data_IF_160656667595
#
_entry.id   IF_160656667595
#
_cell.length_a   1.000
_cell.length_b   1.000
_cell.length_c   1.000
_cell.angle_alpha   90.00
_cell.angle_beta   90.00
_cell.angle_gamma   90.00
#
_symmetry.space_group_name_H-M   'P 1'
#
loop_
_entity.id
_entity.type
_entity.pdbx_description
1 polymer ?
#
# COMPACT_ATOMS: atom_id res chain seq x y z
N UNK A 1 3.60 43.85 -11.83
CA UNK A 1 3.34 42.77 -11.11
C UNK A 1 3.86 41.48 -10.94
N UNK A 2 4.45 40.64 -11.95
CA UNK A 2 5.11 40.11 -12.32
C UNK A 2 5.96 40.01 -11.36
N UNK A 3 6.79 40.73 -10.78
CA UNK A 3 8.58 40.39 -9.92
C UNK A 3 7.81 40.19 -8.97
N UNK A 4 6.63 40.91 -8.46
CA UNK A 4 6.47 40.71 -6.95
C UNK A 4 6.42 39.31 -6.31
N UNK A 5 5.26 38.69 -7.51
CA UNK A 5 4.72 37.15 -6.95
C UNK A 5 6.33 36.21 -7.22
N UNK A 6 6.92 36.69 -7.63
CA UNK A 6 8.33 35.53 -8.15
C UNK A 6 9.21 35.79 -6.55
N UNK A 7 8.96 36.72 -5.92
CA UNK A 7 9.45 37.08 -4.37
C UNK A 7 9.16 36.03 -3.35
N UNK A 8 7.82 35.93 -3.38
CA UNK A 8 6.77 35.06 -2.81
C UNK A 8 7.11 33.32 -2.30
N UNK A 9 7.61 33.19 -3.92
CA UNK A 9 7.88 32.07 -4.08
C UNK A 9 9.49 31.61 -3.91
N UNK A 10 10.27 32.31 -3.64
CA UNK A 10 11.76 32.03 -3.61
C UNK A 10 11.80 31.39 -2.28
N UNK A 11 11.10 31.75 -0.87
CA UNK A 11 11.00 30.37 -0.22
C UNK A 11 10.93 29.38 -0.20
N UNK A 12 9.93 28.84 -0.77
CA UNK A 12 9.61 27.83 -1.27
C UNK A 12 10.29 26.80 -2.44
N UNK A 13 10.73 27.28 -3.26
CA UNK A 13 11.81 27.37 -4.39
C UNK A 13 13.17 26.61 -3.07
N UNK A 14 13.65 27.60 -2.44
CA UNK A 14 14.78 27.13 -1.96
C UNK A 14 14.40 25.53 -0.90
N UNK A 15 13.36 25.74 -0.74
CA UNK A 15 12.91 24.55 0.09
C UNK A 15 12.58 23.53 -0.54
N UNK A 16 12.25 23.54 -1.76
CA UNK A 16 12.33 22.67 -2.72
C UNK A 16 13.62 22.09 -3.19
N UNK A 17 14.66 23.20 -3.51
CA UNK A 17 15.76 22.43 -3.64
C UNK A 17 16.55 21.90 -2.80
N UNK A 18 16.50 22.37 -1.31
CA UNK A 18 17.30 21.34 -0.08
C UNK A 18 16.56 20.24 -0.14
N UNK A 19 15.86 20.17 -0.05
CA UNK A 19 14.57 18.68 0.74
C UNK A 19 13.88 17.95 -0.39
N UNK A 20 14.30 18.25 -1.86
CA UNK A 20 14.00 17.29 -2.49
C UNK A 20 14.47 17.27 -3.92
N UNK A 21 15.37 18.48 -4.42
CA UNK A 21 16.52 18.59 -5.41
C UNK A 21 17.87 17.45 -4.84
N UNK A 22 17.94 17.95 -3.33
CA UNK A 22 19.43 17.60 -2.86
C UNK A 22 19.48 16.29 -2.60
N UNK A 23 18.42 16.01 -1.97
CA UNK A 23 18.53 14.18 -1.79
C UNK A 23 18.55 13.34 -2.97
N UNK A 24 17.60 14.14 -3.89
CA UNK A 24 18.03 13.09 -5.54
C UNK A 24 19.49 13.11 -6.21
N UNK A 25 19.83 14.56 -5.71
CA UNK A 25 21.37 14.37 -6.62
C UNK A 25 21.90 13.59 -5.78
N UNK A 26 22.06 13.94 -4.46
CA UNK A 26 22.77 12.41 -3.32
C UNK A 26 22.26 11.34 -3.39
N UNK A 27 20.93 10.91 -4.09
CA UNK A 27 20.63 9.36 -4.44
C UNK A 27 22.02 8.84 -5.80
N UNK A 28 21.33 9.98 -6.79
CA UNK A 28 22.24 9.66 -8.29
C UNK A 28 23.48 10.13 -8.44
N UNK A 29 24.18 10.50 -7.43
CA UNK A 29 25.99 10.70 -6.59
C UNK A 29 25.91 9.32 -6.28
N UNK A 30 25.47 8.73 -5.10
CA UNK A 30 25.65 7.18 -4.90
C UNK A 30 25.40 6.54 -5.50
N UNK A 31 24.67 6.49 -6.46
CA UNK A 31 24.03 5.00 -7.46
C UNK A 31 25.18 4.70 -8.63
N UNK A 32 25.88 5.77 -8.71
CA UNK A 32 26.77 5.94 -9.60
C UNK A 32 28.39 6.03 -8.82
N UNK A 33 28.60 6.07 -7.66
CA UNK A 33 30.11 6.32 -6.92
C UNK A 33 30.20 4.22 -6.72
N UNK A 34 31.74 4.17 -6.12
CA UNK A 34 31.96 3.45 -5.67
C UNK A 34 32.28 3.78 -4.15
N UNK A 35 32.71 2.98 -3.16
CA UNK A 35 33.26 3.08 -1.88
C UNK A 35 34.23 4.10 -1.74
N UNK A 36 35.19 3.72 -2.81
CA UNK A 36 36.24 4.58 -2.96
C UNK A 36 36.16 5.75 -3.11
N UNK A 37 34.80 6.58 -3.85
CA UNK A 37 34.90 7.38 -4.82
C UNK A 37 34.94 7.50 -5.90
N UNK A 38 35.09 6.19 -6.96
CA UNK A 38 35.11 6.27 -8.26
C UNK A 38 33.94 5.96 -8.86
N UNK A 39 33.52 6.57 -10.20
CA UNK A 39 32.43 6.25 -11.14
C UNK A 39 32.39 4.44 -11.19
N UNK A 40 31.16 4.16 -10.83
CA UNK A 40 30.91 2.73 -11.33
C UNK A 40 29.68 2.58 -11.65
N UNK A 41 29.32 1.43 -12.45
CA UNK A 41 28.09 1.06 -12.99
C UNK A 41 27.90 -0.51 -11.74
N UNK A 42 29.08 -1.17 -10.98
CA UNK A 42 28.66 -2.63 -10.46
C UNK A 42 27.22 -2.62 -9.47
N UNK A 43 26.65 -1.21 -9.26
CA UNK A 43 25.70 -0.93 -7.89
C UNK A 43 24.11 -1.27 -9.05
N UNK A 44 24.10 -1.15 -10.35
CA UNK A 44 22.94 -1.40 -11.40
C UNK A 44 23.48 -3.13 -11.91
N UNK A 45 24.63 -3.66 -11.53
CA UNK A 45 24.72 -4.94 -11.85
C UNK A 45 24.66 -5.59 -10.67
N UNK A 46 24.64 -5.78 -9.36
CA UNK A 46 24.16 -5.83 -8.27
C UNK A 46 22.69 -5.94 -8.24
N UNK A 47 21.87 -4.97 -8.64
CA UNK A 47 20.11 -4.82 -8.90
C UNK A 47 20.18 -6.17 -9.34
N UNK A 48 21.15 -6.58 -10.60
CA UNK A 48 20.09 -8.29 -11.22
C UNK A 48 20.03 -9.35 -10.41
N UNK A 49 20.98 -9.54 -9.14
CA UNK A 49 20.49 -10.69 -8.23
C UNK A 49 19.56 -9.77 -7.45
N UNK A 50 18.26 -8.91 -7.20
CA UNK A 50 17.26 -8.55 -7.30
C UNK A 50 16.30 -8.62 -7.78
N UNK A 51 16.16 -9.00 -9.05
CA UNK A 51 15.20 -9.34 -10.33
C UNK A 51 14.00 -10.15 -9.89
N UNK A 52 14.05 -11.28 -8.72
CA UNK A 52 13.13 -12.22 -8.61
C UNK A 52 12.68 -11.07 -7.22
N UNK A 53 12.67 -10.15 -6.15
CA UNK A 53 12.15 -10.23 -5.87
C UNK A 53 11.85 -8.68 -6.41
N UNK A 54 11.87 -8.13 -7.53
CA UNK A 54 11.30 -7.08 -7.93
C UNK A 54 9.70 -7.78 -8.69
N UNK A 55 10.11 -8.59 -9.67
CA UNK A 55 9.07 -9.45 -9.79
C UNK A 55 8.04 -10.09 -9.11
N UNK A 56 8.18 -10.53 -8.29
CA UNK A 56 7.08 -10.39 -7.12
C UNK A 56 6.82 -9.36 -6.64
N UNK A 57 7.38 -8.34 -6.30
CA UNK A 57 6.62 -6.82 -5.96
C UNK A 57 5.85 -6.84 -7.20
N UNK A 58 5.93 -6.73 -8.12
CA UNK A 58 5.46 -6.30 -10.20
C UNK A 58 4.08 -7.53 -9.66
N UNK A 59 4.05 -8.67 -9.87
CA UNK A 59 2.79 -9.22 -9.45
C UNK A 59 1.73 -8.74 -8.53
N UNK A 60 2.22 -9.01 -7.32
CA UNK A 60 1.46 -8.71 -6.21
C UNK A 60 0.74 -7.01 -6.30
N UNK A 61 1.55 -6.36 -6.57
CA UNK A 61 0.73 -4.74 -7.28
C UNK A 61 0.03 -4.96 -8.06
N UNK A 62 0.30 -5.87 -9.14
CA UNK A 62 -0.78 -6.00 -10.25
C UNK A 62 -2.53 -6.83 -9.59
N UNK A 63 -2.12 -7.45 -8.76
CA UNK A 63 -2.81 -8.35 -7.92
C UNK A 63 -3.74 -7.38 -6.98
N UNK A 64 -3.11 -6.38 -6.36
CA UNK A 64 -3.85 -5.56 -5.74
C UNK A 64 -4.41 -4.52 -6.08
N UNK A 65 -4.08 -3.71 -7.47
CA UNK A 65 -4.67 -3.15 -7.83
C UNK A 65 -5.70 -3.55 -9.04
N UNK A 66 -5.76 -4.69 -9.37
CA UNK A 66 -6.73 -5.48 -9.97
C UNK A 66 -7.87 -5.92 -9.03
N UNK A 67 -7.53 -6.21 -7.51
CA UNK A 67 -8.85 -6.09 -6.97
C UNK A 67 -9.23 -4.63 -6.55
N UNK A 68 -8.66 -3.51 -5.93
CA UNK A 68 -8.83 -2.53 -5.98
C UNK A 68 -9.95 -1.89 -7.00
N UNK A 69 -9.47 -2.31 -8.40
CA UNK A 69 -10.91 -2.04 -9.43
C UNK A 69 -11.78 -2.42 -8.96
N UNK A 70 -12.00 -4.18 -8.82
CA UNK A 70 -12.97 -4.69 -8.84
C UNK A 70 -13.67 -3.98 -7.98
N UNK A 71 -13.10 -3.84 -6.97
CA UNK A 71 -14.39 -2.95 -5.79
C UNK A 71 -14.00 -1.67 -5.56
N UNK A 72 -13.46 -0.82 -6.27
CA UNK A 72 -13.53 0.40 -6.38
C UNK A 72 -14.43 0.93 -7.35
N UNK A 73 -14.40 0.45 -8.37
CA UNK A 73 -15.36 1.00 -9.81
C UNK A 73 -17.04 0.68 -9.31
N UNK A 74 -17.42 -0.19 -9.03
CA UNK A 74 -18.84 -0.56 -8.07
C UNK A 74 -18.88 0.58 -7.05
N UNK A 75 -18.09 0.56 -6.23
CA UNK A 75 -18.55 1.60 -4.90
C UNK A 75 -18.79 2.80 -5.38
N UNK A 76 -17.78 3.55 -6.79
CA UNK A 76 -17.90 4.76 -7.12
C UNK A 76 -18.97 4.79 -8.16
N UNK A 77 -19.18 3.53 -8.79
CA UNK A 77 -20.94 3.63 -9.69
C UNK A 77 -21.92 4.24 -8.49
N UNK A 78 -21.95 3.53 -7.19
CA UNK A 78 -23.27 3.26 -6.61
C UNK A 78 -22.78 4.32 -5.61
N UNK A 79 -21.80 4.99 -5.94
CA UNK A 79 -21.68 6.09 -4.80
C UNK A 79 -22.46 7.57 -5.44
N UNK A 80 -21.40 7.38 -6.82
CA UNK A 80 -22.05 8.82 -7.56
C UNK A 80 -23.94 8.48 -8.16
N UNK A 81 -24.16 7.61 -8.08
CA UNK A 81 -25.66 7.64 -8.14
C UNK A 81 -27.16 7.92 -6.77
N UNK A 82 -26.06 8.06 -5.84
CA UNK A 82 -26.56 8.01 -4.22
C UNK A 82 -27.12 10.16 -4.25
N UNK A 83 -27.49 10.24 -3.41
CA UNK A 83 -27.88 11.58 -2.67
C UNK A 83 -26.45 12.62 -2.90
N UNK A 84 -26.53 14.14 -2.74
CA UNK A 84 -25.42 14.69 -2.34
C UNK A 84 -25.17 14.66 -0.75
N UNK A 85 -25.41 14.46 0.02
CA UNK A 85 -26.12 14.38 1.58
C UNK A 85 -24.90 12.85 2.01
N UNK A 86 -25.23 11.89 1.14
CA UNK A 86 -25.20 10.33 1.14
C UNK A 86 -23.88 10.75 0.75
N UNK A 87 -23.62 11.02 -0.62
CA UNK A 87 -22.03 11.20 -0.87
C UNK A 87 -20.79 11.73 -0.20
N UNK A 88 -21.12 12.84 0.64
CA UNK A 88 -20.26 13.80 1.24
C UNK A 88 -19.81 13.00 2.08
N UNK A 89 -21.15 11.96 3.19
CA UNK A 89 -20.40 11.42 4.31
C UNK A 89 -19.71 9.81 3.66
N UNK A 90 -20.53 9.84 2.26
CA UNK A 90 -19.26 7.96 1.89
C UNK A 90 -17.83 8.42 1.80
N UNK A 91 -17.59 9.46 1.13
CA UNK A 91 -15.94 10.11 0.81
C UNK A 91 -15.14 10.76 2.32
N UNK A 92 -15.80 11.16 3.16
CA UNK A 92 -15.26 11.20 4.26
C UNK A 92 -14.71 10.17 5.16
N UNK A 93 -15.94 8.98 5.15
CA UNK A 93 -15.72 7.67 5.63
C UNK A 93 -14.76 6.93 4.83
N UNK A 94 -14.62 7.08 3.57
CA UNK A 94 -13.89 6.47 2.53
C UNK A 94 -12.05 7.24 3.24
N UNK A 95 -11.99 7.94 3.17
CA UNK A 95 -11.02 8.57 3.31
C UNK A 95 -10.48 8.56 4.96
N UNK A 96 -11.48 8.34 6.16
CA UNK A 96 -11.28 8.60 7.43
C UNK A 96 -9.49 7.67 7.53
N UNK A 97 -9.85 6.20 6.96
CA UNK A 97 -8.50 4.95 7.43
C UNK A 97 -7.29 5.91 6.79
N UNK A 98 -7.07 7.15 6.23
CA UNK A 98 -5.68 7.49 5.41
C UNK A 98 -5.31 8.68 6.37
N UNK A 99 -6.19 9.08 7.19
CA UNK A 99 -5.81 10.00 8.23
C UNK A 99 -5.04 9.20 9.45
N UNK A 100 -5.37 7.69 9.56
CA UNK A 100 -4.62 7.30 10.83
C UNK A 100 -3.34 6.86 10.27
N UNK A 101 -2.23 6.78 11.31
CA UNK A 101 -1.02 6.14 11.15
C UNK A 101 -0.92 4.99 10.20
N UNK A 102 0.34 4.97 9.55
CA UNK A 102 0.46 3.60 8.62
C UNK A 102 0.61 2.54 9.56
N UNK A 103 1.60 3.23 10.58
CA UNK A 103 2.51 2.10 11.20
C UNK A 103 1.20 1.13 12.33
N UNK A 104 0.39 1.87 12.85
CA UNK A 104 -1.01 1.56 13.46
C UNK A 104 -1.19 0.63 13.34
N UNK A 105 -2.10 0.93 11.65
CA UNK A 105 -3.07 0.26 10.70
C UNK A 105 -2.23 -0.86 10.44
N UNK A 106 -1.34 -1.36 10.30
CA UNK A 106 -0.06 -1.87 9.74
C UNK A 106 0.29 -3.28 11.32
N UNK A 107 0.04 -2.92 12.60
CA UNK A 107 0.12 -3.31 13.59
C UNK A 107 -1.35 -3.93 13.94
N UNK A 108 -2.11 -3.28 13.15
CA UNK A 108 -3.71 -4.04 13.69
C UNK A 108 -3.55 -4.82 12.97
N UNK A 109 -3.54 -4.98 11.26
CA UNK A 109 -3.16 -6.58 10.94
C UNK A 109 -3.15 -6.98 11.23
N UNK A 110 -1.57 -7.22 11.32
CA UNK A 110 -0.72 -8.11 12.13
C UNK A 110 -1.29 -8.95 13.10
N UNK A 111 -2.30 -8.04 14.07
CA UNK A 111 -2.72 -8.79 15.20
C UNK A 111 -4.24 -9.47 14.91
N UNK A 112 -5.02 -9.10 14.09
CA UNK A 112 -5.63 -10.26 12.95
C UNK A 112 -5.58 -10.64 12.43
N UNK A 113 -4.51 -10.81 11.79
CA UNK A 113 -3.79 -12.20 11.19
C UNK A 113 -3.40 -12.83 11.78
N UNK A 114 -2.86 -12.76 13.13
CA UNK A 114 -2.14 -13.47 13.68
C UNK A 114 -2.58 -14.71 13.68
N UNK A 115 -1.99 -16.49 14.56
CA UNK A 115 -2.64 -17.63 14.62
C UNK A 115 -3.65 -17.60 15.25
N UNK A 116 -3.53 -16.83 16.54
CA UNK A 116 -4.37 -16.78 17.47
C UNK A 116 -5.26 -15.13 17.84
N UNK A 117 -5.05 -15.15 16.41
CA UNK A 117 -6.05 -13.28 15.91
C UNK A 117 -7.39 -13.39 15.94
N UNK A 118 -7.68 -12.71 16.02
CA UNK A 118 -9.25 -12.15 15.86
C UNK A 118 -9.96 -13.33 14.44
N UNK A 119 -9.09 -13.13 13.68
CA UNK A 119 -10.12 -13.37 12.03
C UNK A 119 -9.94 -15.33 12.37
N UNK A 120 -9.11 -15.81 12.93
CA UNK A 120 -8.83 -17.40 13.54
C UNK A 120 -9.74 -17.52 14.97
N UNK A 121 -10.00 -16.79 15.52
CA UNK A 121 -11.06 -16.79 16.59
C UNK A 121 -12.71 -16.80 15.95
N UNK A 122 -12.64 -15.83 15.21
CA UNK A 122 -13.82 -16.04 14.25
C UNK A 122 -14.56 -17.11 13.17
N UNK A 123 -13.47 -17.97 12.21
CA UNK A 123 -13.03 -18.69 11.70
C UNK A 123 -13.31 -20.05 12.24
N UNK A 124 -13.00 -20.16 13.89
CA UNK A 124 -13.20 -21.28 14.48
C UNK A 124 -14.74 -21.80 14.98
N UNK A 125 -15.54 -20.55 15.37
CA UNK A 125 -16.56 -19.72 15.80
C UNK A 125 -17.99 -20.18 14.95
N UNK A 126 -17.08 -19.59 13.55
CA UNK A 126 -18.40 -20.25 12.54
C UNK A 126 -18.06 -22.07 11.91
N UNK A 127 -17.15 -22.46 12.59
CA UNK A 127 -16.78 -23.67 12.11
C UNK A 127 -16.19 -24.07 10.78
N UNK A 128 -15.72 -23.20 10.04
CA UNK A 128 -15.21 -22.82 8.91
C UNK A 128 -13.90 -23.99 8.95
N UNK A 129 -12.61 -23.92 9.65
CA UNK A 129 -12.02 -24.42 9.93
C UNK A 129 -12.64 -25.90 10.20
N UNK A 130 -12.97 -26.67 11.12
CA UNK A 130 -14.26 -27.75 11.15
C UNK A 130 -14.49 -28.71 9.72
N UNK A 131 -15.44 -27.35 8.99
CA UNK A 131 -15.80 -27.48 7.86
C UNK A 131 -14.12 -27.90 6.68
N UNK A 132 -13.38 -26.87 6.44
CA UNK A 132 -12.31 -26.82 5.95
C UNK A 132 -11.28 -28.34 6.25
N UNK A 133 -11.30 -28.93 7.55
CA UNK A 133 -10.61 -29.86 7.75
C UNK A 133 -11.81 -31.09 7.41
N UNK A 134 -12.97 -31.42 7.74
CA UNK A 134 -13.75 -32.45 7.17
C UNK A 134 -13.54 -32.87 5.66
N UNK A 135 -13.63 -31.77 5.12
CA UNK A 135 -13.28 -31.54 3.61
C UNK A 135 -11.85 -32.45 2.58
N UNK A 136 -11.36 -31.72 3.74
CA UNK A 136 -9.66 -31.77 2.88
C UNK A 136 -8.99 -32.58 3.53
N UNK A 137 -9.25 -33.74 4.81
CA UNK A 137 -9.16 -34.41 5.86
C UNK A 137 -7.71 -34.01 6.25
N UNK A 138 -7.63 -32.81 6.43
CA UNK A 138 -6.37 -32.19 7.62
C UNK A 138 -7.07 -31.74 8.99
N UNK A 139 -5.74 -31.98 9.54
CA UNK A 139 -6.37 -31.65 11.18
C UNK A 139 -5.26 -30.18 11.49
N UNK A 140 -6.05 -29.15 10.64
CA UNK A 140 -5.66 -27.51 11.07
C UNK A 140 -5.85 -27.20 12.09
N UNK A 141 -5.57 -26.75 13.48
CA UNK A 141 -5.95 -25.76 14.06
C UNK A 141 -6.92 -23.79 13.92
N UNK A 142 -5.63 -23.77 12.86
CA UNK A 142 -5.83 -22.35 12.37
C UNK A 142 -5.07 -22.58 11.18
N UNK A 143 -5.54 -21.19 10.19
CA UNK A 143 -4.82 -20.87 9.14
C UNK A 143 -3.79 -20.09 9.28
N UNK A 144 -2.44 -19.98 8.73
CA UNK A 144 -1.34 -19.72 9.19
C UNK A 144 -1.35 -18.27 8.12
N UNK A 145 -2.05 -16.95 8.13
CA UNK A 145 -2.42 -15.83 7.68
C UNK A 145 -0.94 -15.07 7.53
N UNK A 146 -0.31 -15.19 8.29
CA UNK A 146 1.06 -13.84 8.58
C UNK A 146 1.90 -14.33 7.65
N UNK A 147 2.50 -13.08 7.46
CA UNK A 147 3.77 -13.53 6.17
C UNK A 147 3.66 -14.06 4.79
N UNK A 148 2.38 -14.46 4.54
CA UNK A 148 1.99 -14.74 3.13
C UNK A 148 1.83 -13.75 2.25
N UNK A 149 1.69 -13.96 0.77
CA UNK A 149 1.75 -13.40 -0.16
C UNK A 149 0.03 -12.48 -0.05
N UNK A 150 -0.87 -13.64 0.37
CA UNK A 150 -2.32 -12.74 0.36
C UNK A 150 -2.68 -11.95 2.03
N UNK A 151 -1.88 -12.10 2.77
CA UNK A 151 -1.78 -10.74 3.92
C UNK A 151 -1.08 -9.26 3.51
N UNK A 152 -0.01 -9.51 2.38
CA UNK A 152 0.70 -8.41 1.81
C UNK A 152 -0.37 -7.85 0.88
N UNK A 153 -1.35 -8.60 0.26
CA UNK A 153 -2.15 -7.87 -0.95
C UNK A 153 -3.66 -7.46 -0.20
N UNK A 154 -4.07 -7.89 0.62
CA UNK A 154 -4.80 -7.53 1.73
C UNK A 154 -4.82 -6.10 2.39
N UNK A 155 -3.36 -5.90 3.18
CA UNK A 155 -3.02 -4.96 3.44
C UNK A 155 -2.74 -3.86 2.67
N UNK A 156 -2.21 -4.41 1.36
CA UNK A 156 -2.51 -3.37 -0.07
C UNK A 156 -3.43 -2.78 -0.38
N UNK A 157 -4.42 -3.73 -0.74
CA UNK A 157 -6.01 -3.23 -0.91
C UNK A 157 -6.15 -2.32 0.20
N UNK A 158 -6.54 -2.72 1.23
CA UNK A 158 -6.90 -1.77 2.31
C UNK A 158 -6.46 -0.59 1.96
N UNK A 159 -4.96 -0.13 1.91
CA UNK A 159 -4.50 1.08 2.24
C UNK A 159 -4.48 1.97 0.84
N UNK A 160 -4.51 1.23 -0.60
CA UNK A 160 -4.70 1.40 -1.62
C UNK A 160 -6.16 1.67 -2.36
N UNK A 161 -7.54 1.11 -1.62
CA UNK A 161 -8.35 1.36 -2.23
C UNK A 161 -9.31 2.76 -1.82
N UNK A 162 -8.79 3.34 -0.76
CA UNK A 162 -9.56 5.01 -1.41
C UNK A 162 -8.58 5.75 -2.49
N UNK A 163 -7.52 5.43 -2.46
CA UNK A 163 -7.12 6.25 -3.73
C UNK A 163 -7.41 5.91 -5.52
N UNK A 164 -8.11 4.15 -5.04
CA UNK A 164 -8.97 3.85 -6.38
C UNK A 164 -10.34 4.70 -6.80
N UNK A 165 -11.18 4.89 -5.32
CA UNK A 165 -12.07 5.29 -5.60
C UNK A 165 -12.36 6.43 -5.70
N UNK A 166 -11.60 7.56 -5.10
CA UNK A 166 -11.40 8.68 -5.44
C UNK A 166 -11.26 9.41 -6.79
N UNK A 167 -10.98 8.58 -8.09
CA UNK A 167 -10.56 9.37 -9.27
C UNK A 167 -11.63 8.72 -9.87
N UNK A 168 -12.24 7.46 -9.44
CA UNK A 168 -13.35 6.99 -10.38
C UNK A 168 -14.87 7.65 -9.81
N UNK A 169 -14.83 7.83 -8.58
CA UNK A 169 -16.31 8.84 -8.43
C UNK A 169 -15.84 10.17 -8.97
#
# INVERSE_FOLDING_TARGET
>A
MKNKLSRFAVPYVVWMAIFVVAPIIIMVVYAFSNTDGGFTLDNFVQMGGYAAVFGRSFKLALIATAICLLIGYPVSYFLSREGASFQKIAMVLIMLPMWMNFLLRTYSWMTILENNGLLNQLFQKLGIIALYNSVTGSSVEYFSMMNTQGAVVLGMVYNYLPFMILPIY
#
